data_IF_732599049553
#
_entry.id   IF_732599049553
#
_cell.length_a   1.000
_cell.length_b   1.000
_cell.length_c   1.000
_cell.angle_alpha   90.00
_cell.angle_beta   90.00
_cell.angle_gamma   90.00
#
_symmetry.space_group_name_H-M   'P 1'
#
loop_
_entity.id
_entity.type
_entity.pdbx_description
1 polymer ?
#
# COMPACT_ATOMS: atom_id res chain seq x y z
N UNK A 1 -18.81 32.58 6.86
CA UNK A 1 -18.25 32.05 8.04
C UNK A 1 -17.12 30.94 7.13
N UNK A 2 -16.24 31.18 6.81
CA UNK A 2 -15.09 30.40 6.10
C UNK A 2 -14.90 29.17 6.88
N UNK A 3 -15.13 28.30 7.06
CA UNK A 3 -14.47 27.19 7.62
C UNK A 3 -13.46 27.06 6.78
N UNK A 4 -11.76 27.69 7.64
CA UNK A 4 -10.86 27.19 6.84
C UNK A 4 -10.58 25.60 7.81
N UNK A 5 -10.25 24.57 6.98
CA UNK A 5 -10.31 23.01 7.24
C UNK A 5 -8.76 23.07 6.98
N UNK A 6 -8.40 23.40 8.15
CA UNK A 6 -6.71 23.59 8.63
C UNK A 6 -6.74 21.93 8.87
N UNK A 7 -6.70 21.09 7.25
CA UNK A 7 -6.02 19.58 7.00
C UNK A 7 -4.35 19.77 7.76
N UNK A 8 -4.69 18.75 8.88
CA UNK A 8 -2.91 18.73 9.50
C UNK A 8 -2.02 18.72 8.22
N UNK A 9 -0.80 19.17 8.60
CA UNK A 9 0.46 19.13 7.65
C UNK A 9 0.89 17.52 7.38
N UNK A 10 0.48 17.31 8.35
CA UNK A 10 0.82 15.61 8.41
C UNK A 10 -0.14 14.19 8.71
N UNK A 11 -0.26 13.70 8.66
CA UNK A 11 -0.94 12.20 9.10
C UNK A 11 -0.06 10.93 10.09
N UNK A 12 0.23 10.54 11.09
CA UNK A 12 0.55 9.34 11.61
C UNK A 12 -0.05 7.85 10.88
N UNK A 13 0.28 7.26 10.00
CA UNK A 13 -0.54 6.28 9.62
C UNK A 13 -0.06 5.31 10.35
N UNK A 14 -0.81 4.36 10.47
CA UNK A 14 -0.67 2.51 11.80
C UNK A 14 -0.54 1.73 10.13
N UNK A 15 -0.04 0.78 10.37
CA UNK A 15 -0.09 -0.71 10.12
C UNK A 15 -1.81 -1.45 10.25
N UNK A 16 -1.84 -1.77 11.67
CA UNK A 16 -3.19 -2.15 12.58
C UNK A 16 -3.75 -0.85 13.46
N UNK A 17 -4.93 -1.34 13.40
CA UNK A 17 -5.68 0.01 14.52
C UNK A 17 -4.78 -0.21 15.87
N UNK A 18 -3.67 1.37 16.10
CA UNK A 18 -3.98 1.02 17.74
C UNK A 18 -4.24 0.81 18.85
N UNK A 19 -6.04 1.07 18.93
CA UNK A 19 -6.35 0.70 19.55
C UNK A 19 -6.43 -0.98 20.27
N UNK A 20 -6.46 -1.97 18.86
CA UNK A 20 -6.52 -3.12 19.07
C UNK A 20 -4.97 -3.71 19.24
N UNK A 21 -4.02 -3.37 18.63
CA UNK A 21 -2.61 -3.44 18.76
C UNK A 21 -1.52 -1.89 19.02
N UNK A 22 -1.58 -1.86 20.51
CA UNK A 22 -0.59 -0.04 20.44
C UNK A 22 0.90 -0.62 20.53
N UNK A 23 1.15 -1.83 20.04
CA UNK A 23 2.75 -2.03 19.25
C UNK A 23 2.73 -2.15 17.64
N UNK A 24 1.66 -1.58 17.44
CA UNK A 24 1.26 -1.63 16.04
C UNK A 24 2.18 -0.23 15.36
N UNK A 25 3.31 -0.48 14.48
CA UNK A 25 4.37 0.68 13.23
C UNK A 25 3.52 1.49 13.48
N UNK A 26 3.98 3.15 13.57
CA UNK A 26 3.64 4.28 13.14
C UNK A 26 4.46 5.14 12.30
N UNK A 27 3.89 5.97 11.70
CA UNK A 27 4.54 6.26 9.97
C UNK A 27 4.18 7.79 10.16
N UNK A 28 4.65 8.75 10.25
CA UNK A 28 4.89 10.50 10.16
C UNK A 28 4.88 10.40 8.66
N UNK A 29 3.42 10.83 8.20
CA UNK A 29 3.61 11.11 6.34
C UNK A 29 3.53 12.63 6.56
N UNK A 30 3.63 13.25 5.86
CA UNK A 30 3.85 14.79 5.43
C UNK A 30 2.84 15.17 4.42
N UNK A 31 1.75 16.10 4.44
CA UNK A 31 0.92 16.33 3.76
C UNK A 31 0.67 17.68 2.99
N UNK A 32 1.77 18.30 3.65
CA UNK A 32 1.74 19.49 2.79
C UNK A 32 1.63 19.57 1.27
N UNK A 33 1.12 21.03 0.57
CA UNK A 33 1.55 20.51 -0.85
C UNK A 33 2.73 20.10 -1.74
N UNK A 34 4.20 20.64 -1.25
CA UNK A 34 5.45 19.99 -1.72
C UNK A 34 5.16 18.54 -1.12
N UNK A 35 5.03 18.14 -0.65
CA UNK A 35 5.30 16.66 0.12
C UNK A 35 4.10 15.60 -0.42
N UNK A 36 2.89 16.27 -0.80
CA UNK A 36 1.96 15.53 -2.14
C UNK A 36 2.89 15.55 -3.12
N UNK A 37 2.69 16.64 -4.06
CA UNK A 37 3.55 16.78 -4.99
C UNK A 37 4.73 15.86 -5.73
N UNK A 38 5.63 16.23 -4.32
CA UNK A 38 6.80 15.07 -4.74
C UNK A 38 6.67 13.44 -4.03
N UNK A 39 5.53 13.16 -3.41
CA UNK A 39 5.07 11.50 -3.50
C UNK A 39 3.87 11.37 -5.07
N UNK A 40 3.33 12.05 -5.48
CA UNK A 40 2.54 12.03 -6.52
C UNK A 40 3.62 11.76 -7.51
N UNK A 41 4.58 12.48 -7.65
CA UNK A 41 5.51 12.33 -8.86
C UNK A 41 6.57 11.24 -9.27
N UNK A 42 6.34 10.60 -7.58
CA UNK A 42 7.06 9.31 -7.52
C UNK A 42 5.67 7.52 -7.77
N UNK A 43 5.05 8.54 -7.60
CA UNK A 43 3.83 6.86 -7.69
C UNK A 43 2.93 7.17 -8.52
N UNK A 44 2.53 8.27 -9.24
CA UNK A 44 1.46 8.39 -10.18
C UNK A 44 1.23 7.29 -11.29
N UNK A 45 1.98 6.49 -11.85
CA UNK A 45 2.43 5.68 -12.29
C UNK A 45 1.95 4.09 -12.10
N UNK A 46 1.91 3.97 -10.64
CA UNK A 46 1.89 2.70 -9.81
C UNK A 46 0.90 1.77 -10.11
N UNK A 47 -0.51 2.60 -10.11
CA UNK A 47 -1.77 1.82 -10.29
C UNK A 47 -1.38 1.36 -11.97
N UNK A 48 -1.26 1.87 -13.09
CA UNK A 48 -1.25 1.18 -14.20
C UNK A 48 0.06 0.27 -14.47
N UNK A 49 1.04 0.40 -13.56
CA UNK A 49 2.06 -0.58 -13.31
C UNK A 49 1.63 -2.15 -12.50
N UNK A 50 0.54 -1.55 -11.83
CA UNK A 50 -0.01 -2.79 -11.02
C UNK A 50 -0.38 -3.07 -11.79
N UNK A 51 -1.37 -3.12 -12.85
CA UNK A 51 -2.33 -3.47 -13.82
C UNK A 51 -1.60 -4.09 -14.54
N UNK A 52 -0.23 -3.69 -15.33
CA UNK A 52 0.32 -4.75 -16.24
C UNK A 52 0.94 -5.81 -15.31
N UNK A 53 1.50 -5.70 -14.29
CA UNK A 53 1.68 -6.89 -13.53
C UNK A 53 0.96 -7.79 -13.45
N UNK A 54 0.03 -7.40 -12.95
CA UNK A 54 -1.42 -8.19 -12.86
C UNK A 54 -1.69 -8.89 -14.14
N UNK A 55 -2.10 -8.13 -15.05
CA UNK A 55 -1.80 -8.84 -16.60
C UNK A 55 -0.53 -10.18 -16.79
N UNK A 56 0.49 -9.45 -16.71
CA UNK A 56 1.55 -10.89 -16.71
C UNK A 56 1.31 -11.57 -15.98
N UNK A 57 1.25 -11.73 -14.84
CA UNK A 57 0.98 -12.58 -13.67
C UNK A 57 -0.31 -13.63 -14.22
N UNK A 58 -1.37 -12.72 -15.06
CA UNK A 58 -2.71 -14.09 -14.85
C UNK A 58 -2.41 -14.84 -16.39
N UNK A 59 -1.13 -14.39 -17.44
CA UNK A 59 -0.91 -14.62 -18.54
C UNK A 59 0.64 -15.54 -18.29
N UNK A 60 0.92 -15.52 -17.66
CA UNK A 60 2.00 -16.64 -16.94
C UNK A 60 1.85 -17.61 -17.62
N UNK A 61 2.68 -18.41 -18.02
CA UNK A 61 2.66 -20.14 -18.60
C UNK A 61 3.77 -20.80 -18.06
N UNK A 62 4.59 -20.08 -17.36
CA UNK A 62 5.60 -21.03 -16.96
C UNK A 62 5.89 -20.10 -15.16
N UNK A 63 6.77 -21.20 -14.22
CA UNK A 63 7.03 -20.58 -13.37
C UNK A 63 8.16 -19.34 -12.98
N UNK A 64 8.64 -19.33 -14.16
CA UNK A 64 9.49 -18.46 -14.32
C UNK A 64 9.57 -17.46 -14.60
N UNK A 65 7.85 -16.81 -15.92
CA UNK A 65 7.31 -15.82 -15.94
C UNK A 65 6.45 -15.35 -14.55
N UNK A 66 5.72 -16.53 -13.65
CA UNK A 66 4.78 -16.23 -12.30
C UNK A 66 6.34 -15.45 -11.50
N UNK A 67 7.64 -15.66 -11.56
CA UNK A 67 8.53 -15.11 -10.38
C UNK A 67 9.24 -14.28 -11.33
N UNK A 68 9.13 -13.74 -12.13
CA UNK A 68 9.18 -12.41 -12.78
C UNK A 68 8.30 -11.52 -12.29
N UNK A 69 7.30 -11.69 -12.36
CA UNK A 69 5.66 -10.71 -12.57
C UNK A 69 5.53 -10.69 -10.81
N UNK A 70 5.74 -11.44 -9.70
CA UNK A 70 6.08 -11.57 -8.39
C UNK A 70 7.00 -10.41 -8.36
N UNK A 71 8.57 -10.43 -8.70
CA UNK A 71 9.59 -9.34 -8.50
C UNK A 71 9.02 -8.18 -8.53
N UNK A 72 8.73 -8.39 -10.25
CA UNK A 72 7.84 -7.15 -10.44
C UNK A 72 7.28 -6.18 -9.58
N UNK A 73 6.08 -7.41 -9.40
CA UNK A 73 5.16 -6.59 -7.84
C UNK A 73 5.79 -6.00 -6.54
N UNK A 74 6.80 -6.75 -6.43
CA UNK A 74 7.77 -6.47 -5.08
C UNK A 74 8.57 -5.20 -5.24
N UNK A 75 9.06 -4.81 -6.32
CA UNK A 75 9.85 -3.86 -6.75
C UNK A 75 9.24 -2.46 -6.48
N UNK A 76 7.78 -2.77 -7.21
CA UNK A 76 6.95 -1.67 -7.39
C UNK A 76 6.27 -1.45 -6.00
N UNK A 77 5.77 -2.12 -5.01
CA UNK A 77 5.25 -2.17 -4.11
C UNK A 77 6.48 -1.32 -2.99
N UNK A 78 7.50 -1.96 -2.84
CA UNK A 78 9.14 -1.44 -2.74
C UNK A 78 9.39 0.14 -2.59
N UNK A 79 8.74 0.53 -4.09
CA UNK A 79 9.25 1.77 -4.56
C UNK A 79 8.11 2.75 -4.23
N UNK A 80 6.74 2.57 -3.98
CA UNK A 80 5.82 3.03 -3.63
C UNK A 80 5.38 3.45 -2.19
N UNK A 81 5.95 2.28 -1.03
CA UNK A 81 5.90 2.51 -0.02
C UNK A 81 7.04 3.12 0.98
N UNK A 82 8.22 3.08 0.10
CA UNK A 82 9.21 3.93 0.42
C UNK A 82 9.12 5.53 0.09
N UNK A 83 8.31 5.73 -1.06
CA UNK A 83 8.16 7.07 -1.27
C UNK A 83 7.51 7.80 -0.37
N UNK A 84 6.29 7.04 -0.14
CA UNK A 84 5.61 7.98 0.81
C UNK A 84 5.85 7.68 2.97
N UNK A 85 6.25 6.73 2.58
CA UNK A 85 6.97 6.46 4.44
C UNK A 85 8.74 6.53 4.53
N UNK A 86 9.15 6.84 3.72
CA UNK A 86 10.39 6.45 3.50
C UNK A 86 11.40 5.22 3.66
N UNK A 87 12.58 4.94 2.92
CA UNK A 87 13.41 3.55 3.28
C UNK A 87 13.52 3.63 4.66
N UNK A 88 13.58 4.05 5.73
CA UNK A 88 13.24 3.12 7.01
C UNK A 88 12.15 2.40 7.53
N UNK A 89 11.32 3.28 6.81
CA UNK A 89 9.56 2.88 7.27
C UNK A 89 9.58 1.60 6.38
N UNK A 90 9.76 1.79 4.99
CA UNK A 90 9.87 0.39 4.45
C UNK A 90 10.35 -0.61 5.10
N UNK A 91 11.82 -0.75 5.54
CA UNK A 91 12.37 -1.59 6.51
C UNK A 91 11.46 -2.02 7.87
N UNK A 92 11.19 -0.89 8.78
CA UNK A 92 9.92 -0.88 10.17
C UNK A 92 8.68 -2.20 9.36
N UNK A 93 8.36 -1.80 8.72
CA UNK A 93 7.12 -2.59 7.56
C UNK A 93 7.10 -4.22 7.36
N UNK A 94 8.68 -4.71 6.54
CA UNK A 94 9.18 -6.26 6.63
C UNK A 94 9.61 -6.10 8.16
N UNK A 95 10.60 -5.83 8.94
CA UNK A 95 10.61 -6.41 10.20
C UNK A 95 9.18 -6.62 11.14
N UNK A 96 8.45 -5.77 10.82
CA UNK A 96 7.25 -5.95 11.80
C UNK A 96 6.36 -7.07 11.02
N UNK A 97 6.63 -7.41 9.51
CA UNK A 97 5.74 -8.29 9.40
C UNK A 97 6.53 -9.92 9.78
N UNK A 98 7.60 -9.70 9.91
CA UNK A 98 8.28 -10.75 10.38
C UNK A 98 8.86 -11.13 11.88
N UNK A 99 8.07 -10.23 12.76
CA UNK A 99 7.94 -10.39 14.09
C UNK A 99 9.15 -9.98 14.83
N UNK A 100 10.29 -9.34 14.13
CA UNK A 100 11.32 -8.13 14.64
C UNK A 100 12.54 -8.93 13.47
N UNK A 101 12.49 -9.72 12.35
CA UNK A 101 13.11 -10.11 10.95
C UNK A 101 12.64 -9.86 9.98
N UNK A 102 13.56 -8.88 9.11
CA UNK A 102 12.82 -8.14 7.78
C UNK A 102 12.67 -9.64 7.31
N UNK A 103 11.06 -9.80 6.77
CA UNK A 103 10.65 -10.57 5.04
C UNK A 103 11.23 -10.51 3.79
N UNK A 104 11.23 -11.58 3.54
CA UNK A 104 11.40 -11.34 2.10
C UNK A 104 10.13 -10.68 1.37
N UNK A 105 10.56 -9.69 0.79
CA UNK A 105 9.18 -9.24 0.02
C UNK A 105 8.84 -9.82 -1.51
N UNK A 106 9.58 -10.78 -2.02
CA UNK A 106 8.89 -11.97 -2.88
C UNK A 106 7.87 -12.70 -3.00
N UNK A 107 8.26 -13.27 -1.16
CA UNK A 107 7.19 -14.62 -0.93
C UNK A 107 5.95 -13.74 0.00
N UNK A 108 6.28 -12.27 0.52
CA UNK A 108 5.03 -11.12 0.88
C UNK A 108 4.62 -10.73 0.68
N UNK A 109 4.49 -10.58 -1.08
CA UNK A 109 4.05 -9.37 -2.14
C UNK A 109 2.39 -9.24 -1.90
N UNK A 110 1.44 -10.38 -1.31
CA UNK A 110 0.12 -10.11 -1.14
C UNK A 110 0.52 -9.00 0.25
N UNK A 111 0.90 -8.84 1.61
CA UNK A 111 0.10 -8.29 2.91
C UNK A 111 1.37 -6.97 2.32
N UNK A 112 2.19 -7.12 1.64
CA UNK A 112 2.85 -5.89 1.24
C UNK A 112 1.72 -5.14 0.24
N UNK A 113 1.33 -5.65 -0.91
CA UNK A 113 0.04 -5.04 -1.30
C UNK A 113 -0.99 -4.59 -0.49
N UNK A 114 -1.40 -4.78 0.46
CA UNK A 114 -2.62 -4.12 1.46
C UNK A 114 -1.73 -3.26 2.01
N UNK A 115 -0.59 -3.11 2.51
CA UNK A 115 -0.19 -1.62 2.98
C UNK A 115 0.24 -0.77 1.71
N UNK A 116 0.34 -1.04 0.71
CA UNK A 116 0.22 -0.03 -0.72
C UNK A 116 -1.13 0.40 -0.96
N UNK A 117 -1.87 -0.75 -0.95
CA UNK A 117 -3.19 -0.48 -1.53
C UNK A 117 -3.67 1.06 -0.42
N UNK A 118 -3.51 0.47 0.90
CA UNK A 118 -3.99 1.69 2.29
C UNK A 118 -3.17 2.94 1.67
N UNK A 119 -1.68 3.01 1.61
CA UNK A 119 -1.04 4.19 1.37
C UNK A 119 -1.43 5.26 0.36
N UNK A 120 -1.73 4.49 -1.00
CA UNK A 120 -2.48 5.02 -2.11
C UNK A 120 -3.20 5.75 -1.77
N UNK A 121 -4.12 5.17 -1.34
CA UNK A 121 -5.69 5.08 -0.50
C UNK A 121 -5.93 6.62 -0.25
N UNK A 122 -4.78 6.50 1.09
CA UNK A 122 -4.45 7.66 1.69
C UNK A 122 -3.93 9.14 0.84
N UNK A 123 -3.37 8.77 0.12
CA UNK A 123 -2.41 9.67 -0.72
C UNK A 123 -3.53 10.10 -1.26
N UNK A 124 -4.12 9.73 -2.27
CA UNK A 124 -5.51 10.23 -3.18
C UNK A 124 -6.51 10.79 -2.69
N UNK A 125 -6.72 10.79 -1.19
CA UNK A 125 -8.03 11.03 -0.49
C UNK A 125 -7.21 12.63 0.35
N UNK A 126 -6.15 12.91 0.31
CA UNK A 126 -5.22 13.63 0.76
C UNK A 126 -5.14 14.81 -0.34
N UNK A 127 -4.17 14.89 -2.00
CA UNK A 127 -3.93 15.11 -2.87
C UNK A 127 -5.77 16.17 -3.31
N UNK A 128 -5.26 17.36 -4.02
CA UNK A 128 -6.27 18.02 -4.39
C UNK A 128 -6.22 17.40 -5.86
N UNK A 129 -7.81 18.03 -6.40
CA UNK A 129 -8.05 17.60 -7.79
C UNK A 129 -7.02 17.78 -8.72
N UNK A 130 -6.24 19.12 -9.13
CA UNK A 130 -5.11 19.95 -9.67
C UNK A 130 -4.47 18.85 -9.45
N UNK A 131 -3.20 18.99 -7.89
CA UNK A 131 -2.30 17.99 -8.16
C UNK A 131 -2.56 16.28 -8.42
N UNK A 132 -3.92 16.23 -8.71
CA UNK A 132 -4.13 14.46 -9.16
C UNK A 132 -4.18 15.10 -10.90
N UNK A 133 -4.40 15.81 -11.34
CA UNK A 133 -4.35 16.84 -12.84
C UNK A 133 -2.55 16.48 -13.58
N UNK A 134 -2.52 17.39 -12.40
CA UNK A 134 -0.85 17.44 -13.07
C UNK A 134 0.25 16.22 -12.63
N UNK A 135 -0.12 15.32 -11.80
CA UNK A 135 0.33 13.96 -12.09
C UNK A 135 -0.15 12.86 -13.01
N UNK A 136 -1.38 13.63 -13.98
CA UNK A 136 -1.38 12.38 -14.51
C UNK A 136 -2.53 11.59 -14.85
N UNK A 137 -3.17 11.89 -12.71
CA UNK A 137 -3.17 10.87 -12.06
C UNK A 137 -5.25 10.98 -11.97
N UNK A 138 -5.56 11.93 -12.98
CA UNK A 138 -7.10 12.33 -13.05
C UNK A 138 -7.69 11.42 -14.04
N UNK A 139 -8.27 10.71 -14.47
CA UNK A 139 -9.87 10.05 -13.83
C UNK A 139 -9.91 8.79 -13.57
N UNK A 140 -9.09 8.31 -12.43
CA UNK A 140 -9.77 7.21 -11.66
C UNK A 140 -10.59 7.06 -10.39
N UNK A 141 -11.09 8.49 -10.37
CA UNK A 141 -12.18 8.80 -9.32
C UNK A 141 -13.40 7.59 -9.12
N UNK A 142 -13.42 7.16 -10.41
CA UNK A 142 -14.67 6.30 -10.76
C UNK A 142 -14.61 5.18 -11.65
N UNK A 143 -13.03 5.05 -11.55
CA UNK A 143 -12.53 3.61 -12.63
C UNK A 143 -13.22 2.53 -12.07
N UNK A 144 -14.19 1.56 -12.21
CA UNK A 144 -14.29 0.38 -11.87
C UNK A 144 -13.68 -0.62 -11.94
N UNK A 145 -12.22 -0.40 -12.68
CA UNK A 145 -11.08 -1.61 -12.45
C UNK A 145 -10.27 -0.89 -10.74
N UNK A 146 -10.07 0.41 -11.14
CA UNK A 146 -9.21 0.40 -9.18
C UNK A 146 -10.01 -0.05 -8.61
N UNK A 147 -11.30 0.32 -8.23
CA UNK A 147 -12.17 -0.20 -7.11
C UNK A 147 -12.36 -1.69 -7.26
N UNK A 148 -12.34 -2.28 -8.60
CA UNK A 148 -12.48 -3.64 -8.79
C UNK A 148 -11.48 -4.55 -8.38
N UNK A 149 -9.99 -4.20 -8.63
CA UNK A 149 -8.76 -4.50 -8.30
C UNK A 149 -8.74 -4.41 -7.01
N UNK A 150 -8.55 -3.37 -6.43
CA UNK A 150 -8.87 -3.94 -4.78
C UNK A 150 -9.63 -4.50 -4.04
N UNK A 151 -10.82 -4.42 -5.03
CA UNK A 151 -11.98 -5.48 -4.27
C UNK A 151 -11.79 -7.31 -4.78
N UNK A 152 -10.68 -7.02 -5.71
CA UNK A 152 -10.16 -8.07 -6.03
C UNK A 152 -9.16 -8.88 -4.89
N UNK A 153 -8.14 -7.84 -5.06
CA UNK A 153 -7.31 -8.19 -4.06
C UNK A 153 -7.60 -8.39 -2.25
N UNK A 154 -8.65 -7.68 -1.85
CA UNK A 154 -9.88 -7.48 -0.72
C UNK A 154 -10.47 -9.11 -0.51
N UNK A 155 -10.97 -9.65 -1.94
CA UNK A 155 -11.78 -10.73 -1.65
C UNK A 155 -11.10 -12.03 -1.82
N UNK A 156 -10.01 -12.11 -2.34
CA UNK A 156 -8.66 -13.34 -2.34
C UNK A 156 -8.47 -13.18 -0.09
N UNK A 157 -8.80 -11.82 0.26
CA UNK A 157 -7.92 -11.52 1.86
C UNK A 157 -8.82 -11.43 2.93
N UNK A 158 -9.95 -11.82 2.76
CA UNK A 158 -11.18 -11.74 4.44
C UNK A 158 -10.99 -12.86 4.83
N UNK A 159 -10.41 -13.83 4.60
CA UNK A 159 -10.30 -14.96 5.52
C UNK A 159 -8.90 -15.06 6.31
N UNK A 160 -7.79 -14.76 5.99
CA UNK A 160 -6.56 -15.11 6.83
C UNK A 160 -6.13 -14.09 7.65
N UNK A 161 -6.54 -13.06 7.57
CA UNK A 161 -6.33 -11.92 8.91
C UNK A 161 -7.08 -12.60 10.62
N UNK A 162 -8.24 -12.96 10.42
CA UNK A 162 -8.71 -14.05 11.20
C UNK A 162 -8.04 -15.55 11.85
N UNK A 163 -7.08 -16.02 10.74
CA UNK A 163 -6.73 -17.53 11.17
C UNK A 163 -5.29 -17.39 11.43
N UNK A 164 -4.25 -16.00 10.99
CA UNK A 164 -2.67 -16.12 11.18
C UNK A 164 -2.87 -15.98 12.81
N UNK A 165 -3.42 -15.09 13.81
CA UNK A 165 -3.31 -14.81 14.63
C UNK A 165 -4.06 -15.83 15.73
N UNK A 166 -4.91 -16.70 15.59
CA UNK A 166 -6.36 -18.05 16.06
C UNK A 166 -5.37 -19.41 16.48
N UNK A 167 -4.47 -19.34 16.27
CA UNK A 167 -3.72 -21.22 16.23
C UNK A 167 -2.92 -21.20 17.48
N UNK A 168 -3.49 -21.00 18.94
CA UNK A 168 -2.97 -21.38 19.88
C UNK A 168 -3.95 -21.90 20.74
N UNK A 169 -4.33 -23.57 20.46
CA UNK A 169 -4.96 -24.08 21.25
C UNK A 169 -4.42 -24.14 22.68
N UNK A 170 -5.01 -23.47 23.83
CA UNK A 170 -4.06 -23.99 24.95
C UNK A 170 -4.51 -25.37 25.32
N UNK A 171 -3.30 -26.42 25.59
CA UNK A 171 -3.82 -27.97 25.81
C UNK A 171 -3.73 -27.55 27.58
N UNK A 172 -4.33 -27.44 27.73
CA UNK A 172 -4.46 -28.41 29.43
C UNK A 172 -4.99 -29.60 29.44
#
# INVERSE_FOLDING_TARGET
>A
MQIINATRAYEDVYLEDPAENPQTPSFRVWLDDESIEGMLGKVADAIDRAQEIDRMSREAATDGERAEAVKALARLQKRVISAIIGADGYRTVLEWMGDGEAVDPEKHVRQLGEVFAALLTMLGRKATSEQLRTCGAYYTAESRKTTEFMAAQRASGRQQFRAAKGGKKRRK
#
